data_IF_013879177665
#
_entry.id   IF_013879177665
#
_cell.length_a   1.000
_cell.length_b   1.000
_cell.length_c   1.000
_cell.angle_alpha   90.00
_cell.angle_beta   90.00
_cell.angle_gamma   90.00
#
_symmetry.space_group_name_H-M   'P 1'
#
loop_
_entity.id
_entity.type
_entity.pdbx_description
1 polymer ?
#
# COMPACT_ATOMS: atom_id res chain seq x y z
N UNK A 1 -18.82 -7.04 -4.65
CA UNK A 1 -19.00 -8.53 -4.22
C UNK A 1 -18.11 -9.43 -4.60
N UNK A 2 -17.21 -9.50 -5.68
CA UNK A 2 -16.40 -9.88 -6.57
C UNK A 2 -15.22 -9.27 -5.81
N UNK A 3 -15.17 -7.91 -5.93
CA UNK A 3 -13.76 -6.96 -5.16
C UNK A 3 -13.57 -7.66 -3.63
N UNK A 4 -14.64 -7.81 -2.70
CA UNK A 4 -14.17 -8.63 -1.75
C UNK A 4 -13.62 -9.54 -1.67
N UNK A 5 -14.10 -10.50 -2.62
CA UNK A 5 -13.48 -11.98 -2.59
C UNK A 5 -12.17 -12.14 -3.10
N UNK A 6 -12.01 -11.27 -3.87
CA UNK A 6 -10.22 -10.93 -4.62
C UNK A 6 -9.31 -10.10 -3.20
N UNK A 7 -9.88 -9.58 -2.51
CA UNK A 7 -9.23 -8.92 -1.28
C UNK A 7 -9.15 -9.50 -0.25
N UNK A 8 -9.85 -10.63 -0.14
CA UNK A 8 -10.07 -11.54 0.88
C UNK A 8 -8.92 -12.94 0.60
N UNK A 9 -9.02 -13.19 -0.49
CA UNK A 9 -7.79 -14.15 -1.08
C UNK A 9 -6.58 -13.41 -0.98
N UNK A 10 -6.16 -12.23 -1.29
CA UNK A 10 -5.20 -11.02 -1.09
C UNK A 10 -4.81 -10.78 0.02
N UNK A 11 -5.89 -10.99 1.39
CA UNK A 11 -5.37 -11.02 2.28
C UNK A 11 -4.86 -12.30 3.01
N UNK A 12 -5.74 -13.42 2.73
CA UNK A 12 -4.99 -14.65 2.98
C UNK A 12 -4.12 -15.34 2.45
N UNK A 13 -3.31 -14.52 1.16
CA UNK A 13 -2.55 -14.93 0.70
C UNK A 13 -0.40 -13.99 1.72
N UNK A 14 -1.44 -13.12 1.61
CA UNK A 14 -0.21 -11.98 2.41
C UNK A 14 -0.47 -12.79 3.65
N UNK A 15 -1.37 -12.89 4.62
CA UNK A 15 -1.22 -13.44 5.99
C UNK A 15 -0.10 -14.92 6.14
N UNK A 16 0.17 -15.32 4.89
CA UNK A 16 0.26 -16.81 5.04
C UNK A 16 2.17 -16.71 4.61
N UNK A 17 2.19 -15.41 3.72
CA UNK A 17 3.60 -15.02 3.37
C UNK A 17 4.71 -14.22 4.45
N UNK A 18 3.96 -13.68 5.16
CA UNK A 18 4.05 -12.83 6.44
C UNK A 18 5.28 -13.53 7.69
N UNK A 19 5.29 -14.50 7.63
CA UNK A 19 6.36 -15.45 8.80
C UNK A 19 8.07 -15.75 8.49
N UNK A 20 8.38 -14.97 7.27
CA UNK A 20 9.78 -15.54 6.86
C UNK A 20 10.50 -14.03 7.29
N UNK A 21 11.87 -13.90 7.46
CA UNK A 21 12.71 -13.46 7.86
C UNK A 21 13.53 -12.91 7.24
N UNK A 22 13.78 -11.53 6.12
CA UNK A 22 14.46 -11.40 5.30
C UNK A 22 14.76 -9.92 5.20
N UNK A 23 16.25 -9.65 5.52
CA UNK A 23 17.12 -8.67 5.85
C UNK A 23 17.83 -8.22 4.58
N UNK A 24 18.33 -7.52 4.33
CA UNK A 24 18.96 -6.51 3.55
C UNK A 24 19.41 -4.80 3.77
N UNK A 25 20.12 -4.69 3.91
CA UNK A 25 21.23 -3.22 4.38
C UNK A 25 20.41 -1.83 3.29
N UNK A 26 20.22 -0.84 4.09
CA UNK A 26 19.53 -0.03 3.36
C UNK A 26 19.76 1.06 2.62
N UNK A 27 21.38 1.23 3.19
CA UNK A 27 22.33 2.94 2.30
C UNK A 27 22.59 3.07 1.10
N UNK A 28 22.95 1.79 0.53
CA UNK A 28 23.10 2.94 -1.14
C UNK A 28 22.03 2.19 -1.91
N UNK A 29 20.88 1.34 -1.78
CA UNK A 29 19.62 1.14 -2.64
C UNK A 29 18.89 2.79 -2.40
N UNK A 30 19.15 3.91 -1.62
CA UNK A 30 18.62 5.04 -1.13
C UNK A 30 18.80 5.76 -2.45
N UNK A 31 20.18 5.94 -3.13
CA UNK A 31 20.26 6.65 -4.13
C UNK A 31 19.52 6.88 -5.32
N UNK A 32 19.48 5.75 -5.82
CA UNK A 32 19.49 5.26 -7.06
C UNK A 32 17.76 5.49 -7.07
N UNK A 33 16.99 4.66 -6.19
CA UNK A 33 15.52 5.09 -5.94
C UNK A 33 15.13 6.53 -5.90
N UNK A 34 16.14 7.64 -5.11
CA UNK A 34 16.24 8.95 -5.03
C UNK A 34 16.25 9.79 -6.76
N UNK A 35 17.53 8.78 -6.79
CA UNK A 35 17.57 9.47 -8.40
C UNK A 35 16.08 8.80 -9.68
N UNK A 36 15.83 7.83 -9.50
CA UNK A 36 14.43 7.77 -10.07
C UNK A 36 13.03 8.33 -10.05
N UNK A 37 13.35 8.97 -8.41
CA UNK A 37 11.99 9.95 -7.99
C UNK A 37 12.30 11.14 -9.02
N UNK A 38 13.80 11.95 -9.09
CA UNK A 38 14.33 12.54 -9.17
C UNK A 38 14.14 12.83 -11.15
N UNK A 39 14.17 12.03 -11.80
CA UNK A 39 13.98 11.57 -13.26
C UNK A 39 12.84 11.63 -13.66
N UNK A 40 11.77 11.10 -12.28
CA UNK A 40 10.49 11.07 -12.73
C UNK A 40 10.16 11.98 -12.41
N UNK A 41 10.33 13.16 -11.47
CA UNK A 41 9.46 14.32 -11.58
C UNK A 41 8.49 14.46 -10.69
N UNK A 42 9.17 13.44 -9.10
CA UNK A 42 8.68 13.66 -8.29
C UNK A 42 8.00 15.01 -7.66
N UNK A 43 9.28 15.97 -7.48
CA UNK A 43 8.81 17.24 -7.02
C UNK A 43 8.17 17.99 -7.93
N UNK A 44 7.35 18.06 -8.73
CA UNK A 44 6.89 18.41 -10.13
C UNK A 44 5.39 17.86 -10.18
N UNK A 45 4.32 17.66 -8.89
CA UNK A 45 3.26 18.09 -8.82
C UNK A 45 2.58 16.82 -10.39
N UNK A 46 3.56 15.82 -10.18
CA UNK A 46 2.69 14.68 -11.19
C UNK A 46 1.45 14.00 -11.12
N UNK A 47 0.71 13.34 -12.66
CA UNK A 47 -0.71 12.71 -12.36
C UNK A 47 -0.20 11.17 -11.20
N UNK A 48 -0.81 11.08 -10.15
CA UNK A 48 -0.27 9.86 -9.46
C UNK A 48 -0.60 8.35 -10.58
N UNK A 49 -1.04 8.51 -11.91
CA UNK A 49 -0.89 7.33 -12.69
C UNK A 49 0.47 7.35 -13.47
N UNK A 50 1.36 8.62 -13.47
CA UNK A 50 2.58 9.17 -14.34
C UNK A 50 3.76 8.20 -13.05
N UNK A 51 3.57 8.62 -12.03
CA UNK A 51 4.07 8.07 -10.93
C UNK A 51 4.05 6.80 -10.50
N UNK A 52 3.18 5.67 -10.54
CA UNK A 52 3.13 4.00 -11.00
C UNK A 52 3.73 3.52 -12.48
N UNK A 53 3.57 4.19 -13.39
CA UNK A 53 3.84 3.75 -14.19
C UNK A 53 5.74 4.15 -13.96
N UNK A 54 6.17 5.15 -13.78
CA UNK A 54 7.81 4.91 -12.97
C UNK A 54 7.97 4.04 -12.18
N UNK A 55 7.22 4.06 -11.20
CA UNK A 55 7.84 3.03 -10.04
C UNK A 55 7.48 1.55 -10.70
N UNK A 56 6.72 0.74 -11.49
CA UNK A 56 6.78 0.03 -12.49
C UNK A 56 7.68 -0.23 -13.14
N UNK A 57 8.40 0.30 -13.73
CA UNK A 57 9.78 0.63 -14.99
C UNK A 57 10.82 0.34 -13.77
N UNK A 58 11.19 1.15 -12.59
CA UNK A 58 12.21 1.22 -12.05
C UNK A 58 11.62 -0.39 -10.92
N UNK A 59 11.09 -1.04 -10.78
CA UNK A 59 10.79 -2.78 -10.39
C UNK A 59 11.05 -3.59 -11.36
N UNK A 60 10.97 -3.14 -13.01
CA UNK A 60 11.48 -3.90 -13.80
C UNK A 60 13.11 -3.98 -14.17
N UNK A 61 13.77 -2.97 -13.68
CA UNK A 61 15.34 -2.54 -14.07
C UNK A 61 15.89 -3.57 -13.09
N UNK A 62 15.49 -4.17 -12.35
CA UNK A 62 15.77 -5.66 -11.69
C UNK A 62 15.64 -6.03 -10.40
N UNK A 63 15.86 -7.15 -9.62
CA UNK A 63 16.09 -7.23 -8.66
C UNK A 63 16.85 -6.69 -7.52
N UNK A 64 18.01 -5.78 -7.91
CA UNK A 64 19.24 -5.29 -7.09
C UNK A 64 18.21 -3.90 -6.52
N UNK A 65 16.92 -3.44 -7.05
CA UNK A 65 16.90 -2.03 -6.37
C UNK A 65 15.34 -2.45 -5.80
N UNK A 66 15.15 -3.24 -5.68
CA UNK A 66 13.45 -3.48 -5.15
C UNK A 66 13.61 -3.19 -3.64
N UNK A 67 13.28 -2.55 -3.28
CA UNK A 67 13.52 -1.77 -1.79
C UNK A 67 12.28 -1.42 -1.29
N UNK A 68 11.85 -2.13 0.26
CA UNK A 68 10.36 -1.10 1.24
C UNK A 68 10.38 0.15 0.71
N UNK A 69 11.61 0.89 0.92
CA UNK A 69 11.16 2.34 0.19
C UNK A 69 10.35 2.61 -1.06
N UNK A 70 10.67 2.33 -2.21
CA UNK A 70 10.32 2.16 -3.41
C UNK A 70 8.51 1.44 -3.06
N UNK A 71 8.51 0.48 -2.74
CA UNK A 71 6.71 -0.08 -2.33
C UNK A 71 6.40 0.92 -1.68
N UNK A 72 7.04 1.35 -0.40
CA UNK A 72 5.83 2.05 0.50
C UNK A 72 5.74 3.90 0.04
N UNK A 73 7.10 4.07 -1.57
CA UNK A 73 6.23 5.19 -2.29
C UNK A 73 5.13 4.81 -3.12
N UNK A 74 5.38 3.65 -3.86
CA UNK A 74 4.37 3.27 -4.48
C UNK A 74 2.87 3.30 -3.99
N UNK A 75 2.80 2.79 -2.49
CA UNK A 75 1.66 2.58 -2.10
C UNK A 75 1.10 3.99 -1.92
N UNK A 76 1.97 5.07 -1.04
CA UNK A 76 1.69 6.34 -1.02
C UNK A 76 1.27 7.11 -2.12
N UNK A 77 1.24 6.54 -3.72
CA UNK A 77 1.10 6.87 -5.05
C UNK A 77 -0.53 6.81 -5.32
N UNK A 78 -0.71 5.53 -4.67
CA UNK A 78 -2.03 4.63 -4.72
C UNK A 78 -2.80 5.16 -3.74
N UNK A 79 -2.32 5.93 -1.98
CA UNK A 79 -2.97 6.58 -1.50
C UNK A 79 -3.83 7.82 -2.01
N UNK A 80 -3.27 8.45 -3.26
CA UNK A 80 -3.39 9.90 -3.79
C UNK A 80 -4.29 9.63 -4.53
N UNK A 81 -3.83 8.65 -5.49
CA UNK A 81 -4.46 8.32 -6.72
C UNK A 81 -6.06 7.73 -6.11
N UNK A 82 -6.57 7.16 -4.89
CA UNK A 82 -7.70 6.64 -4.54
C UNK A 82 -8.70 7.84 -4.16
N UNK A 83 -8.28 9.25 -3.54
CA UNK A 83 -8.23 10.54 -3.67
C UNK A 83 -9.14 10.32 -4.71
N UNK A 84 -8.62 9.98 -5.82
CA UNK A 84 -8.72 11.27 -7.23
C UNK A 84 -9.93 9.93 -8.16
N UNK A 85 -10.43 8.79 -6.87
CA UNK A 85 -11.61 8.03 -7.64
C UNK A 85 -11.07 7.09 -8.81
N UNK A 86 -9.39 7.27 -8.65
CA UNK A 86 -8.87 5.91 -9.48
C UNK A 86 -9.30 4.36 -8.95
N UNK A 87 -10.29 3.41 -9.72
CA UNK A 87 -10.99 2.47 -8.85
C UNK A 87 -10.01 1.28 -9.39
N UNK A 88 -8.34 1.57 -9.89
CA UNK A 88 -7.66 0.44 -9.60
C UNK A 88 -6.36 0.85 -8.78
N UNK A 89 -6.22 1.72 -7.99
CA UNK A 89 -5.91 2.37 -7.08
C UNK A 89 -5.09 1.25 -6.04
N UNK A 90 -6.76 0.70 -5.61
CA UNK A 90 -6.77 -0.27 -4.58
C UNK A 90 -6.35 -1.63 -4.73
N UNK A 91 -6.50 -2.29 -5.63
CA UNK A 91 -6.21 -3.35 -6.17
C UNK A 91 -4.87 -3.49 -6.28
N UNK A 92 -3.92 -2.21 -6.90
CA UNK A 92 -2.28 -1.83 -7.10
C UNK A 92 -2.21 -1.93 -5.56
N UNK A 93 -2.74 -1.37 -4.92
CA UNK A 93 -2.19 -1.35 -3.62
C UNK A 93 -1.89 -2.53 -3.10
N UNK A 94 -3.02 -3.62 -2.75
CA UNK A 94 -2.94 -4.88 -2.21
C UNK A 94 -1.65 -5.23 -3.20
N UNK A 95 -1.55 -5.50 -5.06
CA UNK A 95 -0.95 -6.20 -5.78
C UNK A 95 0.47 -5.87 -5.16
N UNK A 96 1.34 -4.66 -4.70
CA UNK A 96 2.14 -4.45 -4.23
C UNK A 96 3.02 -4.54 -2.90
N UNK A 97 1.41 -4.65 -2.65
CA UNK A 97 1.75 -5.22 -1.03
C UNK A 97 2.39 -6.86 -1.07
N UNK A 98 0.82 -7.38 -1.86
CA UNK A 98 1.61 -8.91 -1.90
C UNK A 98 3.07 -9.02 -2.61
N UNK A 99 3.49 -8.44 -3.54
CA UNK A 99 4.86 -8.44 -4.33
C UNK A 99 5.91 -8.20 -3.25
N UNK A 100 5.87 -7.05 -2.95
CA UNK A 100 6.64 -6.68 -1.47
C UNK A 100 7.11 -8.26 -0.68
N UNK A 101 6.28 -8.41 -0.53
CA UNK A 101 6.14 -9.80 0.97
C UNK A 101 6.73 -11.27 -0.01
N UNK A 102 5.84 -11.42 -1.45
CA UNK A 102 6.96 -12.31 -2.26
C UNK A 102 8.50 -12.41 -2.96
N UNK A 103 8.72 -11.09 -2.57
CA UNK A 103 9.99 -10.95 -2.92
C UNK A 103 11.28 -11.18 -1.73
N UNK A 104 10.27 -11.37 -0.72
CA UNK A 104 11.10 -11.58 0.96
C UNK A 104 11.26 -10.13 1.44
N UNK A 105 10.79 -9.35 1.47
CA UNK A 105 10.72 -8.15 2.15
C UNK A 105 9.22 -8.40 3.63
N UNK A 106 10.10 -7.80 4.37
CA UNK A 106 8.92 -7.71 5.24
C UNK A 106 8.71 -6.00 5.29
N UNK A 107 6.93 -6.04 5.14
CA UNK A 107 6.27 -5.15 5.12
C UNK A 107 6.42 -4.23 6.69
N UNK A 108 6.75 -3.03 6.67
CA UNK A 108 6.52 -2.27 7.86
C UNK A 108 5.69 -1.52 8.44
N UNK A 109 5.69 -0.82 9.78
CA UNK A 109 4.46 -0.05 10.17
C UNK A 109 3.82 0.97 9.22
N UNK A 110 4.94 1.43 8.20
CA UNK A 110 4.78 2.93 7.03
C UNK A 110 3.59 2.20 6.47
N UNK A 111 4.04 0.98 5.84
CA UNK A 111 3.80 0.26 4.16
C UNK A 111 1.96 -0.12 5.06
N UNK A 112 1.76 -0.33 6.49
CA UNK A 112 0.20 -0.88 6.86
C UNK A 112 -0.57 0.62 7.15
N UNK A 113 0.49 1.46 7.37
CA UNK A 113 -0.65 2.50 7.39
C UNK A 113 -0.74 3.00 6.48
N UNK A 114 -0.36 3.01 5.26
CA UNK A 114 -0.12 3.48 4.10
C UNK A 114 -1.31 2.82 3.11
N UNK A 115 -1.78 1.28 3.14
CA UNK A 115 -2.56 0.36 2.38
C UNK A 115 -3.49 0.87 3.70
N UNK A 116 -3.83 1.13 4.84
CA UNK A 116 -5.06 1.49 5.79
C UNK A 116 -5.58 2.36 4.83
N UNK A 117 -4.79 3.78 4.69
CA UNK A 117 -4.82 4.56 3.67
C UNK A 117 -5.72 4.72 2.59
N UNK A 118 -5.45 4.12 1.87
CA UNK A 118 -5.59 3.85 0.64
C UNK A 118 -6.82 2.84 0.75
N UNK A 119 -7.17 1.97 1.82
CA UNK A 119 -8.58 1.52 2.01
C UNK A 119 -9.04 2.57 2.28
N UNK A 120 -9.56 3.29 2.86
CA UNK A 120 -10.08 4.12 3.75
C UNK A 120 -10.70 4.88 2.96
N UNK A 121 -9.29 6.15 1.64
CA UNK A 121 -9.79 6.22 0.36
C UNK A 121 -10.69 6.33 -0.89
N UNK A 122 -10.87 4.85 -0.80
CA UNK A 122 -10.68 4.14 -2.05
C UNK A 122 -12.46 4.13 -2.37
N UNK A 123 -13.23 4.91 -2.32
CA UNK A 123 -14.76 5.36 -2.70
C UNK A 123 -14.84 3.83 -3.84
N UNK A 124 -14.37 3.02 -4.16
CA UNK A 124 -14.99 2.13 -4.95
C UNK A 124 -16.60 1.60 -4.61
N UNK A 125 -17.24 1.72 -5.57
CA UNK A 125 -19.00 1.27 -5.61
C UNK A 125 -19.64 1.07 -4.97
N UNK A 126 -18.92 0.58 -3.30
CA UNK A 126 -19.59 -0.25 -2.50
C UNK A 126 -19.60 0.70 -1.63
N UNK A 127 -20.94 0.39 -0.67
CA UNK A 127 -21.45 1.07 0.53
C UNK A 127 -19.93 1.80 1.66
N UNK A 128 -19.76 2.92 2.00
CA UNK A 128 -18.43 3.18 2.89
C UNK A 128 -17.99 2.29 4.11
N UNK A 129 -18.99 1.39 4.28
CA UNK A 129 -18.76 0.18 5.54
C UNK A 129 -17.72 -0.93 4.82
N UNK A 130 -17.68 -0.81 3.40
CA UNK A 130 -16.46 -1.56 3.33
C UNK A 130 -15.38 -1.05 3.28
N UNK A 131 -14.69 0.39 3.44
CA UNK A 131 -13.81 1.07 3.29
C UNK A 131 -12.92 0.64 4.91
N UNK A 132 -14.45 0.67 5.70
CA UNK A 132 -13.64 0.51 6.87
C UNK A 132 -13.42 -1.10 7.72
N UNK A 133 -14.17 -2.13 6.70
CA UNK A 133 -13.46 -3.09 6.57
C UNK A 133 -12.53 -3.61 6.26
N UNK A 134 -11.89 -3.06 4.87
CA UNK A 134 -10.74 -3.18 4.51
C UNK A 134 -9.57 -2.68 5.19
N UNK A 135 -9.64 -2.02 6.04
CA UNK A 135 -8.75 -1.12 6.51
C UNK A 135 -8.43 -1.97 8.26
N UNK A 136 -9.97 -2.66 8.71
CA UNK A 136 -9.62 -3.60 10.06
C UNK A 136 -9.02 -4.80 9.27
N UNK A 137 -9.17 -5.40 8.25
CA UNK A 137 -8.74 -6.50 7.87
C UNK A 137 -7.21 -6.28 7.81
N UNK A 138 -6.20 -4.93 7.49
CA UNK A 138 -5.23 -4.59 7.16
C UNK A 138 -4.87 -4.57 8.39
N UNK A 139 -5.51 -4.22 9.66
CA UNK A 139 -5.04 -3.86 10.96
C UNK A 139 -4.50 -5.71 11.56
N UNK A 140 -6.03 -6.21 11.06
CA UNK A 140 -5.66 -7.69 11.48
C UNK A 140 -4.12 -8.48 11.17
N UNK A 141 -3.63 -7.83 9.65
CA UNK A 141 -2.70 -8.34 9.10
C UNK A 141 -1.40 -8.00 9.74
N UNK A 142 -1.51 -6.47 10.23
CA UNK A 142 -0.55 -5.58 10.90
C UNK A 142 0.25 -6.51 11.95
N UNK A 143 -1.27 -7.18 13.22
CA UNK A 143 -1.21 -7.75 14.35
C UNK A 143 -0.68 -9.09 14.00
N UNK A 144 -0.77 -9.90 13.33
CA UNK A 144 -0.30 -10.93 12.66
C UNK A 144 0.95 -10.99 11.95
N UNK A 145 1.44 -10.10 11.38
CA UNK A 145 2.95 -9.66 11.16
C UNK A 145 3.71 -9.01 12.54
N UNK A 146 3.54 -9.20 13.89
CA UNK A 146 4.52 -8.72 15.06
C UNK A 146 4.06 -7.33 14.55
N UNK A 147 3.80 -6.64 13.84
CA UNK A 147 3.80 -5.37 14.06
C UNK A 147 2.95 -4.69 14.55
N UNK A 148 3.03 -3.87 15.60
CA UNK A 148 2.73 -2.81 16.68
C UNK A 148 2.10 -1.77 16.12
N UNK A 149 0.73 -1.53 16.07
CA UNK A 149 -0.21 -0.27 16.06
C UNK A 149 0.35 0.58 16.86
N UNK A 150 -0.43 2.11 15.74
CA UNK A 150 0.56 3.29 16.46
C UNK A 150 -0.89 4.39 16.58
N UNK A 151 -0.90 5.48 16.77
CA UNK A 151 -1.20 6.44 16.31
C UNK A 151 -1.76 6.70 15.21
N UNK A 152 -1.31 6.56 14.09
CA UNK A 152 -1.54 6.67 12.48
C UNK A 152 -2.58 5.29 12.24
N UNK A 153 -1.99 4.29 13.13
CA UNK A 153 -2.80 3.34 12.66
C UNK A 153 -4.67 3.28 13.05
N UNK A 154 -4.74 4.03 14.22
CA UNK A 154 -6.07 4.55 15.00
C UNK A 154 -6.43 5.44 14.21
N UNK A 155 -6.07 6.61 14.26
CA UNK A 155 -6.73 7.47 13.56
C UNK A 155 -6.74 7.34 12.06
N UNK A 156 -6.29 6.55 10.81
CA UNK A 156 -6.74 6.11 9.84
C UNK A 156 -7.99 5.49 10.05
N UNK A 157 -7.97 4.63 10.84
CA UNK A 157 -9.39 3.85 11.07
C UNK A 157 -10.49 4.84 11.45
N UNK A 158 -10.44 5.83 12.05
CA UNK A 158 -11.35 6.38 12.91
C UNK A 158 -11.80 7.38 11.48
N UNK A 159 -10.89 7.91 10.89
CA UNK A 159 -11.01 8.42 9.35
C UNK A 159 -11.71 7.35 8.51
N UNK A 160 -11.60 6.25 8.45
CA UNK A 160 -12.51 5.61 7.30
C UNK A 160 -13.55 5.21 7.95
N UNK A 161 -13.93 5.08 9.18
CA UNK A 161 -15.14 4.98 9.93
C UNK A 161 -16.11 6.36 9.59
N UNK A 162 -15.98 7.47 9.76
CA UNK A 162 -16.14 9.00 9.50
C UNK A 162 -16.52 8.74 8.07
N UNK A 163 -15.70 8.13 7.65
CA UNK A 163 -16.48 8.49 5.79
C UNK A 163 -17.43 7.37 5.47
N UNK A 164 -17.47 5.99 6.00
CA UNK A 164 -18.39 5.17 6.31
C UNK A 164 -19.91 5.95 6.68
N UNK A 165 -20.18 6.50 7.91
CA UNK A 165 -21.19 7.27 8.63
C UNK A 165 -21.40 8.44 7.98
N UNK A 166 -20.60 9.02 6.76
CA UNK A 166 -21.48 10.01 5.86
C UNK A 166 -21.86 9.40 4.89
N UNK A 167 -21.88 8.34 4.42
CA UNK A 167 -21.72 8.36 3.07
C UNK A 167 -23.44 7.54 2.96
N UNK A 168 -24.17 7.17 4.20
CA UNK A 168 -25.33 6.44 4.90
C UNK A 168 -26.34 7.64 4.84
#
# INVERSE_FOLDING_TARGET
MQDYGRMKSDVERLQRAVGRPGGCSTEELSMEVKAVLRRCGWEAKRSPRQALRAGEDALRMGRRCRDVVLYNMMLNVCAKAAEGRDRDALTKAFDLMSEMVESGMSPTLVSFNTLMNVCAKSRLRDSGLMGFARSYSVLEMMREAGVRPDAVTFTTMLDACARCAAET
#
